data_IF_647706805388
#
_entry.id   IF_647706805388
#
_cell.length_a   1.000
_cell.length_b   1.000
_cell.length_c   1.000
_cell.angle_alpha   90.00
_cell.angle_beta   90.00
_cell.angle_gamma   90.00
#
_symmetry.space_group_name_H-M   'P 1'
#
loop_
_entity.id
_entity.type
_entity.pdbx_description
1 polymer ?
#
# COMPACT_ATOMS: atom_id res chain seq x y z
N UNK A 1 6.73 20.57 34.30
CA UNK A 1 6.50 19.73 32.65
C UNK A 1 6.76 18.42 33.30
N UNK A 2 5.10 17.62 33.34
CA UNK A 2 4.98 16.74 33.57
C UNK A 2 5.05 15.81 32.04
N UNK A 3 6.32 14.71 32.13
CA UNK A 3 6.16 14.02 31.06
C UNK A 3 4.87 13.17 31.04
N UNK A 4 3.88 13.49 30.37
CA UNK A 4 2.59 12.44 29.76
C UNK A 4 3.15 11.08 29.55
N UNK A 5 3.55 10.36 30.06
CA UNK A 5 4.05 9.19 29.65
C UNK A 5 2.97 8.89 28.15
N UNK A 6 4.13 8.49 27.29
CA UNK A 6 3.47 8.00 26.06
C UNK A 6 2.49 7.02 26.12
N UNK A 7 1.08 7.24 25.95
CA UNK A 7 -0.09 6.06 25.77
C UNK A 7 0.34 5.39 24.92
N UNK A 8 0.65 3.77 25.27
CA UNK A 8 0.69 2.85 23.98
C UNK A 8 -0.42 2.26 23.72
N UNK A 9 -0.74 2.13 22.48
CA UNK A 9 -1.70 1.37 21.91
C UNK A 9 -1.34 -0.03 22.08
N UNK A 10 -2.25 -0.51 23.36
CA UNK A 10 -1.79 -1.90 23.54
C UNK A 10 -2.92 -2.53 24.18
N UNK A 11 -3.22 -4.36 23.61
CA UNK A 11 -4.52 -5.09 23.79
C UNK A 11 -3.74 -5.31 25.31
N UNK A 12 -4.77 -6.39 25.91
CA UNK A 12 -5.32 -7.15 27.20
C UNK A 12 -3.98 -8.35 27.11
N UNK A 13 -3.52 -8.86 26.04
CA UNK A 13 -2.05 -9.44 25.93
C UNK A 13 -0.67 -8.72 26.20
N UNK A 14 -0.87 -7.75 26.57
CA UNK A 14 0.67 -6.85 26.41
C UNK A 14 1.22 -6.51 25.04
N UNK A 15 0.20 -6.60 23.72
CA UNK A 15 0.85 -6.24 22.17
C UNK A 15 0.78 -5.14 22.04
N UNK A 16 2.01 -4.43 21.66
CA UNK A 16 1.66 -2.92 21.26
C UNK A 16 1.43 -3.02 19.80
N UNK A 17 0.49 -1.70 19.63
CA UNK A 17 0.39 -1.87 17.83
C UNK A 17 1.29 -0.41 17.72
N UNK A 18 2.08 -0.42 16.54
CA UNK A 18 2.90 1.03 16.51
C UNK A 18 2.75 0.88 14.58
N UNK A 19 1.74 0.69 14.15
CA UNK A 19 1.52 0.17 12.80
C UNK A 19 0.05 0.51 12.58
N UNK A 20 -0.16 1.55 11.49
CA UNK A 20 -1.77 1.55 10.97
C UNK A 20 -2.10 1.49 9.33
N UNK A 21 -2.77 0.84 8.96
CA UNK A 21 -3.19 1.01 7.30
C UNK A 21 -4.20 2.25 7.52
N UNK A 22 -4.07 3.16 6.34
CA UNK A 22 -4.69 4.13 6.19
C UNK A 22 -5.82 3.98 4.81
N UNK A 23 -6.54 3.90 5.04
CA UNK A 23 -7.48 3.83 3.73
C UNK A 23 -7.81 5.13 2.91
N UNK A 24 -7.44 5.48 2.19
CA UNK A 24 -7.48 6.84 1.73
C UNK A 24 -8.90 6.81 0.58
N UNK A 25 -9.02 6.33 -0.36
CA UNK A 25 -10.34 6.11 -0.97
C UNK A 25 -10.79 4.41 -0.85
N UNK A 26 -11.55 4.41 -1.87
CA UNK A 26 -12.43 3.15 -2.14
C UNK A 26 -12.87 2.78 -3.65
N UNK A 27 -12.16 4.03 -4.07
CA UNK A 27 -11.91 3.90 -5.76
C UNK A 27 -10.77 2.50 -6.33
N UNK A 28 -11.20 2.49 -7.23
CA UNK A 28 -9.96 1.50 -8.09
C UNK A 28 -10.11 1.30 -8.72
N UNK A 29 -9.25 1.13 -10.00
CA UNK A 29 -8.95 1.30 -11.55
C UNK A 29 -8.98 -0.11 -11.53
N UNK A 30 -9.34 -1.54 -11.26
CA UNK A 30 -8.93 -2.58 -11.41
C UNK A 30 -10.19 -3.51 -10.72
N UNK A 31 -10.69 -4.50 -11.63
CA UNK A 31 -12.23 -5.39 -11.06
C UNK A 31 -11.87 -6.48 -10.85
N UNK A 32 -11.10 -6.62 -10.17
CA UNK A 32 -10.00 -7.89 -9.66
C UNK A 32 -11.25 -8.87 -8.87
N UNK A 33 -11.66 -10.05 -9.37
CA UNK A 33 -12.41 -11.07 -9.44
C UNK A 33 -12.98 -11.42 -7.88
N UNK A 34 -12.01 -11.13 -7.05
CA UNK A 34 -12.24 -11.34 -5.77
C UNK A 34 -12.72 -10.58 -4.76
N UNK A 35 -12.47 -9.07 -5.52
CA UNK A 35 -12.15 -7.59 -4.32
C UNK A 35 -13.35 -7.33 -5.03
N UNK A 36 -13.94 -6.83 -5.99
CA UNK A 36 -14.00 -5.74 -7.05
C UNK A 36 -15.12 -6.15 -8.42
N UNK A 37 -15.70 -6.91 -8.61
CA UNK A 37 -15.58 -8.09 -10.06
C UNK A 37 -16.45 -7.25 -10.98
N UNK A 38 -17.48 -6.07 -10.22
CA UNK A 38 -17.98 -5.29 -10.95
C UNK A 38 -17.36 -3.97 -10.89
N UNK A 39 -16.18 -3.81 -10.56
CA UNK A 39 -16.02 -2.68 -10.84
C UNK A 39 -16.09 -1.41 -9.50
N UNK A 40 -15.08 -0.67 -9.17
CA UNK A 40 -15.93 0.04 -7.89
C UNK A 40 -17.23 0.92 -8.40
N UNK A 41 -18.30 1.03 -7.64
CA UNK A 41 -19.62 1.86 -7.83
C UNK A 41 -19.71 2.70 -6.53
N UNK A 42 -20.21 3.46 -6.76
CA UNK A 42 -20.09 5.06 -5.57
C UNK A 42 -21.33 4.20 -4.87
N UNK A 43 -20.80 4.09 -4.15
CA UNK A 43 -22.22 3.46 -2.63
C UNK A 43 -21.88 4.68 -1.66
N UNK A 44 -21.09 5.62 -1.37
CA UNK A 44 -20.86 5.96 -0.29
C UNK A 44 -20.85 7.78 -0.40
N UNK A 45 -21.85 8.29 -0.08
CA UNK A 45 -22.04 9.90 -0.30
C UNK A 45 -20.76 10.79 0.59
N UNK A 46 -20.60 9.76 1.65
CA UNK A 46 -19.25 10.64 2.35
C UNK A 46 -17.91 10.81 1.53
N UNK A 47 -17.56 12.12 1.86
CA UNK A 47 -16.48 12.52 1.20
C UNK A 47 -14.71 12.05 1.81
N UNK A 48 -14.28 11.24 0.81
CA UNK A 48 -12.83 10.86 1.29
C UNK A 48 -12.04 12.12 2.41
N UNK A 49 -11.29 11.61 3.35
CA UNK A 49 -10.77 12.54 4.21
C UNK A 49 -9.95 13.62 3.92
N UNK A 50 -10.20 14.72 4.19
CA UNK A 50 -9.07 16.04 3.47
C UNK A 50 -7.79 15.99 4.17
N UNK A 51 -6.84 16.60 3.77
CA UNK A 51 -6.04 17.17 4.59
C UNK A 51 -5.80 17.42 5.94
N UNK A 52 -6.39 18.23 6.21
CA UNK A 52 -6.65 18.58 8.04
C UNK A 52 -6.89 17.23 8.62
N UNK A 53 -8.24 16.69 8.16
CA UNK A 53 -8.82 15.44 9.03
C UNK A 53 -7.55 14.78 9.52
N UNK A 54 -6.65 14.61 7.92
CA UNK A 54 -5.72 13.49 8.05
C UNK A 54 -4.95 14.28 8.88
N UNK A 55 -4.56 15.14 8.67
CA UNK A 55 -3.16 15.75 9.71
C UNK A 55 -3.55 15.80 11.92
N UNK A 56 -5.10 15.69 11.69
CA UNK A 56 -5.52 15.52 13.02
C UNK A 56 -5.32 14.17 13.48
N UNK A 57 -5.40 13.19 12.47
CA UNK A 57 -6.45 11.49 12.71
C UNK A 57 -4.07 11.13 12.81
N UNK A 58 -3.21 11.93 12.38
CA UNK A 58 -1.99 11.56 12.62
C UNK A 58 -1.59 11.87 13.78
N UNK A 59 -1.81 13.15 14.17
CA UNK A 59 -1.37 13.61 15.35
C UNK A 59 -1.70 12.71 16.55
N UNK A 60 -2.78 12.53 16.53
CA UNK A 60 -3.36 11.24 17.21
C UNK A 60 -3.19 9.86 17.74
N UNK A 61 -2.26 9.78 16.24
CA UNK A 61 -1.98 8.11 16.30
C UNK A 61 -0.20 7.76 16.89
N UNK A 62 0.10 9.42 16.53
CA UNK A 62 1.69 9.45 17.03
C UNK A 62 1.74 9.89 18.66
N UNK A 63 0.68 10.54 18.80
CA UNK A 63 0.38 10.11 20.54
C UNK A 63 0.28 9.01 21.15
N UNK A 64 -0.61 7.99 20.23
CA UNK A 64 -0.86 6.94 20.40
C UNK A 64 0.52 5.58 20.43
N UNK A 65 1.73 6.16 20.57
CA UNK A 65 2.69 5.81 19.61
C UNK A 65 3.17 5.03 18.55
N UNK A 66 2.16 5.14 17.27
CA UNK A 66 1.95 4.46 16.06
C UNK A 66 3.53 5.30 15.17
N UNK A 67 4.75 4.63 14.71
CA UNK A 67 5.48 5.01 13.94
C UNK A 67 5.35 4.35 12.67
N UNK A 68 4.81 3.65 11.87
CA UNK A 68 4.29 3.09 11.03
C UNK A 68 3.20 3.23 10.21
N UNK A 69 2.86 4.33 8.98
CA UNK A 69 1.85 4.36 8.14
C UNK A 69 1.82 3.37 6.72
N UNK A 70 0.97 2.89 6.56
CA UNK A 70 0.63 2.25 5.16
C UNK A 70 -0.67 2.87 4.42
N UNK A 71 -0.09 3.89 3.72
CA UNK A 71 -1.70 4.18 2.38
C UNK A 71 -1.73 2.87 1.50
N UNK A 72 -3.46 2.58 1.97
CA UNK A 72 -3.94 1.55 1.09
C UNK A 72 -5.41 2.55 0.70
N UNK A 73 -6.32 1.79 -0.11
CA UNK A 73 -7.93 2.01 0.10
C UNK A 73 -8.46 1.15 -1.44
N UNK A 74 -9.04 1.36 -1.71
CA UNK A 74 -9.30 0.86 -3.41
C UNK A 74 -7.91 0.62 -4.10
N UNK A 75 -7.57 1.84 -4.57
CA UNK A 75 -6.32 2.28 -5.47
C UNK A 75 -5.71 3.64 -4.95
N UNK A 76 -4.84 3.42 -3.65
CA UNK A 76 -4.18 5.08 -3.20
C UNK A 76 -3.88 5.94 -4.43
N UNK A 77 -3.35 5.73 -5.47
CA UNK A 77 -2.50 6.41 -6.50
C UNK A 77 -3.44 7.33 -7.43
N UNK A 78 -5.31 6.36 -7.12
CA UNK A 78 -6.14 7.55 -7.94
C UNK A 78 -6.31 8.59 -7.18
N UNK A 79 -5.87 8.97 -5.88
CA UNK A 79 -5.98 10.23 -5.30
C UNK A 79 -4.90 10.79 -5.62
N UNK A 80 -5.91 12.59 -6.35
CA UNK A 80 -5.23 13.50 -6.84
C UNK A 80 -3.75 14.18 -6.11
N UNK A 81 -4.88 14.01 -4.17
CA UNK A 81 -3.30 15.12 -3.33
C UNK A 81 -2.75 14.23 -2.56
N UNK A 82 -2.77 12.67 -3.29
CA UNK A 82 -1.76 11.67 -2.51
C UNK A 82 -0.18 12.41 -1.94
N UNK A 83 0.52 13.06 -3.30
CA UNK A 83 1.89 13.98 -2.69
C UNK A 83 1.61 14.19 -1.52
N UNK A 84 0.63 15.36 -1.59
CA UNK A 84 0.54 16.73 -0.23
C UNK A 84 0.19 15.48 1.11
N UNK A 85 -0.61 14.36 1.16
CA UNK A 85 -0.90 13.63 2.15
C UNK A 85 0.46 12.89 2.72
N UNK A 86 1.36 12.50 1.82
CA UNK A 86 2.77 11.22 2.06
C UNK A 86 3.54 12.54 2.68
N UNK A 87 3.71 13.57 1.92
CA UNK A 87 4.63 15.14 2.88
C UNK A 87 3.75 15.66 4.02
N UNK A 88 3.14 15.72 4.19
CA UNK A 88 1.91 15.86 5.33
C UNK A 88 2.30 14.91 6.58
N UNK A 89 1.62 13.88 6.07
CA UNK A 89 2.36 12.43 7.34
C UNK A 89 3.90 12.38 7.60
N UNK A 90 4.82 12.59 6.69
CA UNK A 90 6.02 12.84 6.80
C UNK A 90 7.08 13.89 7.66
N UNK A 91 5.84 15.12 7.29
CA UNK A 91 6.48 16.30 8.48
C UNK A 91 5.97 15.48 10.20
N UNK A 92 5.22 14.57 10.69
CA UNK A 92 5.86 14.20 11.73
C UNK A 92 6.76 13.41 11.70
N UNK A 93 7.91 13.73 12.78
CA UNK A 93 9.22 13.23 12.82
C UNK A 93 9.10 11.74 13.47
N UNK A 94 8.00 11.40 14.23
CA UNK A 94 7.79 10.16 14.93
C UNK A 94 7.57 8.85 13.63
N UNK A 95 6.80 9.37 12.33
CA UNK A 95 6.76 8.75 11.38
C UNK A 95 8.16 8.17 10.98
N UNK A 96 8.83 7.02 11.02
CA UNK A 96 9.87 6.03 10.63
C UNK A 96 9.44 5.27 9.49
N UNK A 97 8.16 5.19 9.06
CA UNK A 97 8.22 4.20 7.85
C UNK A 97 7.15 4.34 7.67
N UNK A 98 6.88 5.38 5.84
CA UNK A 98 5.40 5.64 5.08
C UNK A 98 5.76 4.72 3.87
N UNK A 99 5.16 4.01 3.73
CA UNK A 99 4.74 2.52 3.24
C UNK A 99 3.37 2.77 2.07
N UNK A 100 3.05 2.26 0.77
CA UNK A 100 1.63 2.17 -0.11
C UNK A 100 1.58 0.91 -0.42
N UNK A 101 0.21 0.71 -0.27
CA UNK A 101 -0.09 -1.25 -1.03
C UNK A 101 -0.77 -0.25 -2.35
N UNK A 102 -0.60 -0.80 -3.68
CA UNK A 102 -0.77 -0.13 -4.62
C UNK A 102 -1.11 -1.48 -5.58
N UNK A 103 -1.77 -1.46 -6.69
CA UNK A 103 -1.72 -1.84 -8.05
C UNK A 103 -0.25 -1.58 -9.23
N UNK A 104 0.20 -0.69 -8.51
CA UNK A 104 1.26 0.42 -9.48
C UNK A 104 1.04 0.29 -11.03
N UNK A 105 0.13 0.47 -11.03
CA UNK A 105 -0.21 0.86 -12.44
C UNK A 105 -0.21 2.29 -12.75
N UNK A 106 -0.13 3.24 -12.23
CA UNK A 106 -0.02 4.36 -11.79
C UNK A 106 0.88 5.16 -11.59
N UNK A 107 1.53 4.60 -10.43
CA UNK A 107 3.21 4.52 -9.98
C UNK A 107 4.20 4.83 -10.28
N UNK A 108 4.40 4.43 -11.89
CA UNK A 108 5.73 4.70 -12.47
C UNK A 108 6.46 5.66 -12.72
N UNK A 109 5.02 6.61 -13.16
CA UNK A 109 4.76 7.97 -13.59
C UNK A 109 5.35 9.31 -12.34
N UNK A 110 5.42 8.37 -11.02
CA UNK A 110 5.58 9.73 -9.73
C UNK A 110 5.79 9.13 -8.76
N UNK A 111 6.86 7.68 -9.13
CA UNK A 111 7.55 7.09 -8.11
C UNK A 111 8.47 7.79 -7.37
N UNK A 112 9.24 8.43 -8.24
CA UNK A 112 10.31 9.50 -7.78
C UNK A 112 10.42 11.14 -6.60
N UNK A 113 9.20 11.45 -7.30
CA UNK A 113 8.03 12.32 -6.60
C UNK A 113 7.78 11.56 -5.19
N UNK A 114 7.05 10.89 -5.36
CA UNK A 114 6.69 9.90 -3.94
C UNK A 114 8.08 9.37 -3.11
N UNK A 115 8.73 8.75 -3.35
CA UNK A 115 9.98 9.19 -2.68
C UNK A 115 10.69 10.41 -2.08
N UNK A 116 10.96 10.93 -3.04
CA UNK A 116 11.40 12.47 -2.47
C UNK A 116 10.31 13.29 -1.53
N UNK A 117 9.03 12.42 -1.49
CA UNK A 117 7.68 12.99 -0.61
C UNK A 117 7.94 12.02 0.88
N UNK A 118 8.85 10.99 0.49
CA UNK A 118 9.26 10.44 2.20
C UNK A 118 9.00 8.72 1.97
N UNK A 119 8.37 8.23 0.95
CA UNK A 119 8.10 6.82 -0.05
C UNK A 119 8.91 6.44 0.95
N UNK A 120 9.20 5.50 2.05
CA UNK A 120 9.95 4.57 2.47
C UNK A 120 9.95 3.05 1.97
N UNK A 121 8.36 2.42 1.77
CA UNK A 121 8.41 1.10 1.73
C UNK A 121 6.83 0.88 0.52
N UNK A 122 7.25 -0.20 -0.33
CA UNK A 122 6.29 -0.76 -1.08
C UNK A 122 5.68 -1.74 -1.31
N UNK A 123 4.32 -1.90 -1.33
CA UNK A 123 4.04 -3.09 -1.50
C UNK A 123 3.10 -2.79 -2.78
N UNK A 124 2.92 -3.77 -4.08
CA UNK A 124 2.28 -4.23 -5.34
C UNK A 124 1.50 -5.56 -5.11
N UNK A 125 0.46 -5.22 -5.53
CA UNK A 125 -0.27 -6.43 -5.71
C UNK A 125 -0.22 -6.56 -7.10
N UNK A 126 -0.19 -7.88 -7.02
CA UNK A 126 0.23 -8.56 -8.31
C UNK A 126 0.16 -10.21 -8.37
N UNK A 127 -1.22 -10.92 -8.89
CA UNK A 127 -1.47 -12.22 -8.44
C UNK A 127 -0.89 -12.88 -9.75
N UNK A 128 -0.32 -13.01 -10.59
CA UNK A 128 0.17 -13.35 -11.93
C UNK A 128 1.45 -12.80 -12.36
N UNK A 129 2.40 -13.67 -13.25
CA UNK A 129 3.19 -13.30 -14.10
C UNK A 129 2.80 -13.50 -15.52
N UNK A 130 1.93 -14.29 -15.59
CA UNK A 130 1.49 -14.69 -16.89
C UNK A 130 0.32 -13.43 -17.15
N UNK A 131 0.06 -12.89 -18.49
CA UNK A 131 -0.41 -12.02 -18.75
C UNK A 131 -1.84 -12.48 -19.06
N UNK A 132 -2.10 -13.10 -19.40
CA UNK A 132 -3.78 -14.28 -19.63
C UNK A 132 -4.55 -14.18 -18.39
N UNK A 133 -3.36 -14.76 -18.00
CA UNK A 133 -4.23 -14.95 -16.38
C UNK A 133 -3.99 -13.59 -15.18
N UNK A 134 -3.00 -12.99 -15.38
CA UNK A 134 -3.72 -11.56 -14.81
C UNK A 134 -4.48 -10.74 -15.27
N UNK A 135 -5.22 -10.63 -16.62
CA UNK A 135 -6.24 -9.95 -17.12
C UNK A 135 -7.26 -10.68 -16.86
N UNK A 136 -7.14 -11.78 -16.76
CA UNK A 136 -8.65 -13.12 -16.03
C UNK A 136 -8.91 -12.69 -15.24
N UNK A 137 -7.69 -12.45 -13.83
CA UNK A 137 -8.20 -12.02 -12.27
C UNK A 137 -8.10 -10.34 -12.38
N UNK A 138 -7.46 -9.40 -12.85
CA UNK A 138 -7.39 -8.18 -12.57
C UNK A 138 -8.90 -7.72 -13.73
N UNK A 139 -9.01 -7.92 -15.00
CA UNK A 139 -9.58 -7.33 -15.49
C UNK A 139 -9.42 -6.57 -16.48
N UNK A 140 -7.70 -6.29 -16.59
CA UNK A 140 -6.88 -5.09 -16.85
C UNK A 140 -5.48 -5.65 -16.96
N UNK A 141 -5.10 -5.00 -18.55
CA UNK A 141 -4.50 -5.38 -19.44
C UNK A 141 -2.67 -4.95 -18.89
N UNK A 142 -2.28 -4.71 -18.47
CA UNK A 142 -1.27 -3.88 -17.66
C UNK A 142 -0.18 -4.04 -17.28
N UNK A 143 -0.05 -5.44 -17.12
CA UNK A 143 1.14 -6.15 -16.74
C UNK A 143 2.63 -6.16 -16.52
N UNK A 144 3.00 -5.12 -18.25
CA UNK A 144 4.10 -4.92 -18.71
C UNK A 144 4.38 -3.71 -17.81
N UNK A 145 3.47 -2.88 -18.09
CA UNK A 145 3.54 -1.49 -17.09
C UNK A 145 4.05 -1.94 -15.59
N UNK A 146 3.17 -2.39 -15.00
CA UNK A 146 3.48 -2.60 -13.90
C UNK A 146 4.76 -3.58 -13.07
N UNK A 147 5.43 -4.80 -13.94
CA UNK A 147 6.74 -4.71 -14.02
C UNK A 147 7.84 -3.91 -14.35
N UNK A 148 7.43 -3.09 -15.51
CA UNK A 148 8.47 -1.83 -15.39
C UNK A 148 8.76 -1.01 -14.43
N UNK A 149 7.45 -0.84 -13.11
CA UNK A 149 7.39 -0.15 -11.86
C UNK A 149 8.37 -1.16 -11.50
N UNK A 150 8.02 -2.38 -10.82
CA UNK A 150 9.01 -2.97 -10.36
C UNK A 150 9.89 -2.71 -10.30
N UNK A 151 10.65 -2.48 -11.45
CA UNK A 151 12.16 -2.63 -11.85
C UNK A 151 12.24 -1.15 -11.54
N UNK A 152 11.88 0.08 -11.47
CA UNK A 152 11.80 1.11 -11.40
C UNK A 152 12.22 0.68 -9.68
N UNK A 153 10.95 0.57 -8.97
CA UNK A 153 11.12 0.11 -7.52
C UNK A 153 12.32 -0.21 -7.27
N UNK A 154 12.82 -1.37 -7.89
CA UNK A 154 14.07 -1.92 -7.44
C UNK A 154 15.47 -1.39 -7.43
N UNK A 155 15.41 -0.43 -8.35
CA UNK A 155 16.64 0.24 -8.40
C UNK A 155 16.33 1.21 -7.79
N UNK A 156 15.54 1.39 -6.98
CA UNK A 156 15.35 3.20 -6.27
C UNK A 156 16.04 2.93 -4.74
N UNK A 157 15.51 4.46 -4.22
CA UNK A 157 16.46 4.28 -2.75
C UNK A 157 15.32 3.54 -2.06
N UNK A 158 14.32 3.08 -2.00
CA UNK A 158 13.40 2.72 -1.19
C UNK A 158 14.05 1.31 -0.29
N UNK A 159 13.20 1.28 1.22
CA UNK A 159 13.61 0.37 2.30
C UNK A 159 13.53 -0.84 1.31
N UNK A 160 12.25 -1.17 1.02
CA UNK A 160 11.65 -2.44 0.88
C UNK A 160 10.41 -2.28 -0.06
N UNK A 161 10.74 -3.23 -1.21
CA UNK A 161 9.64 -3.60 -2.23
C UNK A 161 9.28 -5.03 -1.85
N UNK A 162 7.66 -5.31 -2.13
CA UNK A 162 7.38 -6.21 -1.45
C UNK A 162 5.85 -6.54 -2.60
N UNK A 163 5.64 -7.49 -3.08
CA UNK A 163 4.86 -8.43 -4.21
C UNK A 163 3.63 -9.05 -3.14
N UNK A 164 2.50 -8.77 -3.35
CA UNK A 164 1.24 -9.36 -2.29
C UNK A 164 1.06 -10.40 -3.92
N UNK A 165 0.86 -11.75 -3.63
CA UNK A 165 -0.07 -12.33 -4.41
C UNK A 165 -1.39 -12.84 -3.73
N UNK A 166 -2.63 -12.84 -4.10
CA UNK A 166 -3.75 -13.94 -3.72
C UNK A 166 -3.49 -14.98 -4.16
N UNK A 167 -3.60 -15.91 -3.45
CA UNK A 167 -3.45 -17.21 -3.77
C UNK A 167 -4.90 -17.72 -4.02
N UNK A 168 -4.56 -17.75 -5.08
CA UNK A 168 -6.46 -18.10 -5.94
C UNK A 168 -6.28 -19.90 -6.16
N UNK A 169 -6.81 -21.02 -6.40
CA UNK A 169 -6.80 -21.93 -7.27
C UNK A 169 -6.18 -22.06 -8.84
N UNK A 170 -6.29 -21.08 -9.46
CA UNK A 170 -5.89 -21.53 -10.63
C UNK A 170 -4.46 -20.80 -10.54
N UNK A 171 -3.61 -20.20 -9.47
CA UNK A 171 -2.64 -19.13 -9.79
C UNK A 171 -1.76 -20.54 -8.64
N UNK A 172 -1.51 -21.47 -8.68
CA UNK A 172 -1.03 -22.28 -7.24
C UNK A 172 0.35 -22.90 -7.97
N UNK A 173 0.04 -23.81 -9.51
CA UNK A 173 1.19 -24.02 -10.32
C UNK A 173 2.63 -22.51 -10.89
N UNK A 174 2.15 -21.24 -10.66
CA UNK A 174 3.20 -20.51 -10.99
C UNK A 174 3.84 -20.29 -9.35
N UNK A 175 3.60 -20.67 -8.15
CA UNK A 175 4.06 -21.03 -7.00
C UNK A 175 5.07 -22.07 -7.11
N UNK A 176 4.69 -23.50 -7.72
CA UNK A 176 5.58 -24.67 -7.90
C UNK A 176 6.71 -24.00 -8.72
N UNK A 177 6.31 -23.21 -9.80
CA UNK A 177 7.48 -23.23 -10.94
C UNK A 177 8.62 -22.05 -10.54
N UNK A 178 8.37 -21.64 -9.14
CA UNK A 178 9.52 -20.79 -8.50
C UNK A 178 9.75 -19.19 -9.23
N UNK A 179 8.43 -18.75 -10.81
CA UNK A 179 8.15 -18.15 -11.11
C UNK A 179 8.05 -16.42 -9.94
N UNK A 180 7.44 -16.89 -9.15
CA UNK A 180 7.07 -15.56 -8.05
C UNK A 180 8.25 -15.78 -7.29
N UNK A 181 9.18 -16.70 -7.45
CA UNK A 181 10.59 -16.78 -6.26
C UNK A 181 11.64 -15.32 -7.41
N UNK A 182 11.45 -14.64 -6.69
CA UNK A 182 12.57 -13.32 -7.10
C UNK A 182 13.68 -13.45 -6.07
N UNK A 183 14.75 -13.59 -6.39
CA UNK A 183 16.44 -13.40 -6.18
C UNK A 183 16.49 -12.12 -5.33
N UNK A 184 16.68 -11.92 -3.38
CA UNK A 184 16.41 -10.95 -2.85
C UNK A 184 15.19 -10.11 -2.55
N UNK A 185 14.69 -10.66 -1.45
CA UNK A 185 13.45 -9.75 -0.96
C UNK A 185 12.12 -9.61 -1.01
N UNK A 186 11.63 -10.14 -2.30
CA UNK A 186 10.07 -10.63 -2.42
C UNK A 186 8.76 -10.97 -1.93
N UNK A 187 9.09 -12.35 -0.81
CA UNK A 187 8.32 -12.83 0.09
C UNK A 187 8.64 -13.18 1.14
N UNK A 188 8.05 -12.05 2.10
CA UNK A 188 7.74 -12.01 3.72
C UNK A 188 6.60 -11.51 3.66
N UNK A 189 5.68 -12.49 4.08
CA UNK A 189 4.29 -12.79 4.66
C UNK A 189 3.12 -12.82 3.58
N UNK A 190 2.34 -13.99 3.73
CA UNK A 190 1.35 -14.20 3.74
C UNK A 190 0.71 -14.36 5.40
N UNK A 191 0.49 -12.82 5.23
CA UNK A 191 -0.50 -12.63 6.23
C UNK A 191 -1.98 -13.09 6.49
N UNK A 192 -2.36 -14.22 6.78
CA UNK A 192 -3.63 -14.91 7.16
C UNK A 192 -4.53 -13.92 7.70
#
# INVERSE_FOLDING_TARGET
MHKIGSILLQDNFARQFSYVRLSLTERCNFKCQYCLPNGYQECSPEPALNLHEISNLVAGLVELGIWKIRLTGGEPTLRRDLLEIMQLIRSFPQIKTLAITTNAYKLGAHLDEYIAAGLTNLNISMDSLNRERFHQITQVDKLDAIQQTIQQALASNLQQVKINAVLIKHSLDELADGRLHSRRNILRGVER
#
